data_IF_014236382049
#
_entry.id   IF_014236382049
#
_cell.length_a   1.000
_cell.length_b   1.000
_cell.length_c   1.000
_cell.angle_alpha   90.00
_cell.angle_beta   90.00
_cell.angle_gamma   90.00
#
_symmetry.space_group_name_H-M   'P 1'
#
loop_
_entity.id
_entity.type
_entity.pdbx_description
1 polymer ?
#
# COMPACT_ATOMS: atom_id res chain seq x y z
N UNK A 1 34.09 36.91 -23.78
CA UNK A 1 32.60 36.17 -23.91
C UNK A 1 32.13 35.83 -22.44
N UNK A 2 31.21 36.67 -22.28
CA UNK A 2 30.34 36.19 -20.57
C UNK A 2 29.67 35.89 -20.99
N UNK A 3 29.09 34.32 -20.50
CA UNK A 3 27.69 33.56 -20.77
C UNK A 3 26.67 34.86 -20.18
N UNK A 4 25.43 34.60 -20.31
CA UNK A 4 24.61 35.17 -19.62
C UNK A 4 23.99 34.16 -18.61
N UNK A 5 24.12 34.55 -17.58
CA UNK A 5 23.49 34.78 -15.94
C UNK A 5 21.70 34.83 -16.14
N UNK A 6 21.22 34.19 -16.37
CA UNK A 6 19.26 33.95 -16.33
C UNK A 6 19.22 34.19 -14.96
N UNK A 7 19.00 35.78 -14.60
CA UNK A 7 18.56 36.45 -13.80
C UNK A 7 17.16 36.00 -13.72
N UNK A 8 16.82 35.18 -13.09
CA UNK A 8 15.13 34.43 -12.61
C UNK A 8 14.55 35.69 -11.94
N UNK A 9 13.53 36.61 -12.74
CA UNK A 9 13.14 37.70 -11.59
C UNK A 9 12.01 37.01 -10.76
N UNK A 10 12.34 37.52 -9.52
CA UNK A 10 11.46 37.17 -8.17
C UNK A 10 10.46 37.53 -8.39
N UNK A 11 9.64 37.93 -8.67
CA UNK A 11 8.57 38.44 -9.35
C UNK A 11 7.56 37.03 -10.64
N UNK A 12 8.70 36.55 -11.17
CA UNK A 12 7.88 35.42 -11.72
C UNK A 12 8.04 34.03 -10.92
N UNK A 13 9.18 33.77 -9.97
CA UNK A 13 9.13 32.45 -8.85
C UNK A 13 8.12 32.58 -7.66
N UNK A 14 8.10 34.37 -7.49
CA UNK A 14 6.36 34.33 -6.85
C UNK A 14 5.10 33.98 -7.51
N UNK A 15 4.91 33.85 -9.04
CA UNK A 15 3.74 34.21 -9.58
C UNK A 15 3.91 32.27 -9.86
N UNK A 16 4.59 31.76 -10.21
CA UNK A 16 4.79 30.18 -9.82
C UNK A 16 4.62 29.18 -8.75
N UNK A 17 5.33 29.86 -7.72
CA UNK A 17 4.86 29.29 -6.42
C UNK A 17 3.61 29.54 -5.85
N UNK A 18 2.37 30.30 -6.14
CA UNK A 18 1.23 30.86 -6.31
C UNK A 18 0.20 29.89 -6.91
N UNK A 19 0.95 29.56 -8.16
CA UNK A 19 0.43 28.79 -9.10
C UNK A 19 -0.06 27.23 -8.75
N UNK A 20 1.53 26.84 -8.05
CA UNK A 20 1.57 25.47 -7.69
C UNK A 20 0.77 25.69 -5.99
N UNK A 21 0.73 26.75 -5.46
CA UNK A 21 -0.17 26.15 -4.10
C UNK A 21 -1.87 26.16 -4.42
N UNK A 22 -2.19 26.85 -5.85
CA UNK A 22 -3.42 26.87 -6.03
C UNK A 22 -3.64 25.72 -6.98
N UNK A 23 -2.69 24.61 -6.94
CA UNK A 23 -2.89 23.80 -7.96
C UNK A 23 -2.84 22.36 -6.33
N UNK A 24 -2.01 22.93 -5.55
CA UNK A 24 -1.98 21.72 -4.58
C UNK A 24 -3.33 21.65 -3.62
N UNK A 25 -4.16 23.08 -3.45
CA UNK A 25 -4.78 23.24 -2.90
C UNK A 25 -6.02 22.92 -3.91
N UNK A 26 -6.12 22.86 -5.41
CA UNK A 26 -8.00 22.18 -6.16
C UNK A 26 -7.33 20.61 -6.11
N UNK A 27 -6.04 20.04 -5.38
CA UNK A 27 -5.73 18.91 -5.01
C UNK A 27 -6.21 18.15 -4.00
N UNK A 28 -6.35 19.32 -3.16
CA UNK A 28 -7.34 18.47 -1.67
C UNK A 28 -6.08 18.68 -0.88
N UNK A 29 -4.66 19.73 -1.11
CA UNK A 29 -4.09 19.43 -0.09
C UNK A 29 -4.88 20.84 1.12
N UNK A 30 -5.03 20.92 1.94
CA UNK A 30 -5.78 21.29 2.87
C UNK A 30 -4.48 22.13 4.17
N UNK A 31 -3.57 21.30 3.89
CA UNK A 31 -2.27 21.80 4.60
C UNK A 31 -1.31 22.23 4.69
N UNK A 32 0.08 22.80 4.42
CA UNK A 32 1.12 23.21 4.32
C UNK A 32 1.51 23.91 5.24
N UNK A 33 2.63 22.72 6.10
CA UNK A 33 3.07 23.38 7.72
C UNK A 33 4.44 25.08 6.77
N UNK A 34 3.17 26.06 7.76
CA UNK A 34 4.02 27.20 7.64
C UNK A 34 5.99 27.15 7.85
N UNK A 35 6.78 27.44 7.35
CA UNK A 35 8.15 27.38 7.17
C UNK A 35 8.52 28.87 7.84
N UNK A 36 8.56 28.35 8.40
CA UNK A 36 9.52 29.67 9.11
C UNK A 36 10.61 29.89 8.31
N UNK A 37 11.88 31.62 7.88
CA UNK A 37 12.07 32.03 7.42
C UNK A 37 13.17 31.23 7.29
N UNK A 38 14.29 30.48 8.16
CA UNK A 38 15.84 30.07 8.57
C UNK A 38 15.23 28.64 7.81
N UNK A 39 14.33 27.87 7.84
CA UNK A 39 13.71 27.17 6.80
C UNK A 39 14.00 26.74 5.81
N UNK A 40 13.54 28.02 5.28
CA UNK A 40 13.32 28.10 3.60
C UNK A 40 14.42 28.51 3.42
N UNK A 41 15.61 29.42 4.22
CA UNK A 41 17.07 29.73 3.32
C UNK A 41 18.18 28.55 3.60
N UNK A 42 18.02 27.63 4.72
CA UNK A 42 18.60 26.13 4.73
C UNK A 42 18.23 25.48 4.18
N UNK A 43 16.91 25.58 3.45
CA UNK A 43 16.42 24.50 1.89
C UNK A 43 17.35 24.62 0.98
N UNK A 44 16.66 25.81 0.01
CA UNK A 44 17.23 27.25 -0.57
C UNK A 44 19.11 26.64 -0.96
N UNK A 45 19.61 26.71 0.34
CA UNK A 45 21.03 26.59 0.22
C UNK A 45 21.59 25.37 -0.12
N UNK A 46 20.98 24.28 0.66
CA UNK A 46 21.34 22.79 0.30
C UNK A 46 21.38 22.29 -1.21
N UNK A 47 19.79 22.86 -1.78
CA UNK A 47 19.85 23.28 -3.19
C UNK A 47 20.58 23.13 -4.17
N UNK A 48 20.77 24.05 -3.89
CA UNK A 48 22.26 24.86 -5.11
C UNK A 48 23.47 24.55 -4.90
N UNK A 49 23.92 23.71 -4.09
CA UNK A 49 24.92 22.73 -3.56
C UNK A 49 24.41 21.54 -3.85
N UNK A 50 23.14 21.09 -4.26
CA UNK A 50 23.24 19.76 -5.09
C UNK A 50 23.47 19.82 -6.27
N UNK A 51 22.56 20.80 -6.97
CA UNK A 51 22.79 20.70 -8.53
C UNK A 51 24.70 21.26 -8.80
N UNK A 52 25.29 19.85 -8.97
CA UNK A 52 26.40 19.98 -9.98
C UNK A 52 26.51 20.45 -10.94
N UNK A 53 27.44 20.86 -11.82
CA UNK A 53 27.56 21.77 -13.20
C UNK A 53 26.58 20.81 -13.45
N UNK A 54 25.62 21.52 -14.72
CA UNK A 54 24.69 21.19 -16.08
C UNK A 54 25.89 19.97 -17.08
N UNK A 55 25.81 19.01 -17.35
CA UNK A 55 26.30 18.51 -18.65
C UNK A 55 25.97 18.62 -19.64
N UNK A 56 26.66 19.84 -20.96
CA UNK A 56 26.04 20.48 -22.05
C UNK A 56 26.18 19.25 -22.55
N UNK A 57 24.80 18.47 -23.25
CA UNK A 57 24.55 17.32 -24.53
C UNK A 57 24.35 18.45 -25.61
N UNK A 58 25.49 18.12 -26.26
CA UNK A 58 25.60 18.30 -27.68
C UNK A 58 24.66 17.73 -28.84
N UNK A 59 23.84 18.28 -29.52
CA UNK A 59 23.23 18.10 -30.39
C UNK A 59 23.35 17.92 -32.20
N UNK A 60 24.81 17.11 -32.27
CA UNK A 60 24.95 17.03 -33.62
C UNK A 60 25.60 15.31 -34.07
N UNK A 61 24.91 14.19 -34.50
CA UNK A 61 24.73 13.61 -35.33
C UNK A 61 23.87 12.57 -35.64
N UNK A 62 23.20 12.58 -36.75
CA UNK A 62 23.50 11.94 -38.11
C UNK A 62 22.74 10.66 -38.19
N UNK A 63 21.54 10.66 -38.60
CA UNK A 63 20.78 9.72 -39.04
C UNK A 63 21.32 8.72 -39.72
N UNK A 64 21.09 7.48 -39.83
CA UNK A 64 21.17 6.54 -40.73
C UNK A 64 20.37 5.46 -40.85
N UNK A 65 19.40 5.54 -41.86
CA UNK A 65 18.65 4.41 -42.02
C UNK A 65 19.20 3.14 -42.44
N UNK A 66 18.68 1.97 -42.16
CA UNK A 66 19.01 0.92 -42.48
C UNK A 66 17.62 -0.23 -42.84
N UNK A 67 17.35 -0.13 -43.96
CA UNK A 67 16.35 -0.96 -44.29
C UNK A 67 15.86 -2.82 -44.05
N UNK A 68 14.84 -2.62 -43.97
CA UNK A 68 13.65 -4.13 -44.26
C UNK A 68 14.81 -4.98 -44.35
N UNK A 69 14.57 -6.70 -43.49
CA UNK A 69 14.34 -7.81 -43.66
C UNK A 69 12.99 -8.62 -43.12
N UNK A 70 12.08 -9.25 -43.87
CA UNK A 70 11.81 -9.91 -44.10
C UNK A 70 11.72 -11.24 -43.96
N UNK A 71 11.76 -12.17 -42.48
CA UNK A 71 12.11 -13.37 -42.35
C UNK A 71 10.77 -13.87 -41.86
N UNK A 72 9.92 -14.71 -43.45
CA UNK A 72 8.73 -15.76 -42.86
C UNK A 72 9.52 -16.76 -41.89
N UNK A 73 8.64 -17.81 -41.27
CA UNK A 73 9.21 -18.54 -40.94
C UNK A 73 8.23 -19.94 -41.70
N UNK A 74 8.78 -20.60 -42.17
CA UNK A 74 8.68 -22.27 -42.49
C UNK A 74 8.14 -22.93 -41.69
N UNK A 75 6.80 -23.54 -41.45
CA UNK A 75 6.83 -24.54 -40.86
C UNK A 75 6.49 -26.60 -41.60
N UNK A 76 7.17 -27.03 -40.82
CA UNK A 76 6.80 -28.32 -41.17
C UNK A 76 5.87 -29.53 -40.74
N UNK A 77 5.14 -29.87 -41.26
CA UNK A 77 3.76 -30.75 -41.11
C UNK A 77 4.41 -31.78 -41.30
N UNK A 78 3.77 -32.34 -39.79
CA UNK A 78 3.98 -33.66 -39.35
C UNK A 78 2.75 -34.37 -39.11
N UNK A 79 1.93 -35.01 -39.47
CA UNK A 79 0.76 -35.82 -38.76
C UNK A 79 1.39 -36.84 -38.03
N UNK A 80 1.04 -37.18 -36.77
CA UNK A 80 0.67 -38.84 -35.86
C UNK A 80 -0.52 -38.11 -34.90
N UNK A 81 -1.56 -38.98 -35.41
CA UNK A 81 -2.34 -39.13 -34.30
C UNK A 81 -2.13 -39.95 -32.74
N UNK A 82 -2.72 -39.42 -31.77
CA UNK A 82 -2.89 -40.25 -30.84
C UNK A 82 -3.20 -39.08 -29.53
N UNK A 83 -4.04 -38.61 -28.86
CA UNK A 83 -4.39 -37.93 -28.14
C UNK A 83 -4.25 -39.08 -26.79
N UNK A 84 -3.64 -38.57 -25.51
CA UNK A 84 -4.02 -38.77 -24.16
C UNK A 84 -5.55 -38.39 -23.63
N UNK A 85 -6.43 -39.23 -23.02
CA UNK A 85 -7.77 -38.86 -22.87
C UNK A 85 -7.37 -37.92 -21.91
N UNK A 86 -7.82 -36.49 -21.98
CA UNK A 86 -8.12 -35.92 -20.70
C UNK A 86 -9.21 -36.35 -19.57
N UNK A 87 -8.51 -36.78 -18.59
CA UNK A 87 -9.62 -37.17 -17.07
C UNK A 87 -9.94 -36.04 -16.59
N UNK A 88 -11.26 -35.35 -17.10
CA UNK A 88 -11.52 -34.34 -16.01
C UNK A 88 -11.33 -34.76 -14.55
N UNK A 89 -10.95 -33.62 -13.63
CA UNK A 89 -10.45 -33.93 -12.23
C UNK A 89 -11.90 -34.57 -11.60
N UNK A 90 -12.10 -35.67 -10.67
CA UNK A 90 -13.60 -35.93 -9.86
C UNK A 90 -14.26 -34.47 -9.57
N UNK A 91 -15.06 -34.07 -9.41
CA UNK A 91 -16.18 -33.24 -8.82
C UNK A 91 -15.46 -33.10 -7.69
N UNK A 92 -15.13 -31.61 -6.64
CA UNK A 92 -14.52 -31.61 -5.87
C UNK A 92 -15.64 -32.36 -4.93
N UNK A 93 -15.50 -33.02 -3.63
CA UNK A 93 -16.38 -33.73 -2.72
C UNK A 93 -17.12 -32.07 -2.28
N UNK A 94 -18.45 -32.17 -2.30
CA UNK A 94 -19.44 -31.22 -1.69
C UNK A 94 -19.76 -31.30 -0.35
N UNK A 95 -18.91 -31.49 0.37
CA UNK A 95 -18.56 -31.99 2.12
C UNK A 95 -18.99 -30.43 2.75
N UNK A 96 -20.55 -30.57 3.13
CA UNK A 96 -20.89 -29.16 3.48
C UNK A 96 -19.64 -28.86 5.03
N UNK A 97 -19.00 -28.17 4.50
CA UNK A 97 -17.77 -27.47 5.29
C UNK A 97 -18.70 -26.96 6.78
N UNK A 98 -18.51 -27.33 7.98
CA UNK A 98 -19.21 -27.28 8.73
C UNK A 98 -18.75 -25.86 9.34
N UNK A 99 -20.13 -24.85 9.45
CA UNK A 99 -19.81 -23.63 9.82
C UNK A 99 -18.34 -23.34 11.16
N UNK A 100 -17.62 -22.61 10.40
CA UNK A 100 -16.31 -22.42 10.83
C UNK A 100 -16.79 -21.05 11.80
N UNK A 101 -17.24 -21.27 13.23
CA UNK A 101 -17.26 -20.39 14.18
C UNK A 101 -16.57 -19.13 14.00
N UNK A 102 -17.27 -17.64 14.54
CA UNK A 102 -16.36 -16.39 14.41
C UNK A 102 -15.52 -16.50 15.52
N UNK A 103 -14.09 -16.37 15.43
CA UNK A 103 -13.21 -16.39 16.72
C UNK A 103 -13.08 -14.99 17.01
N UNK A 104 -12.75 -14.62 18.15
CA UNK A 104 -12.19 -13.54 18.65
C UNK A 104 -10.48 -13.56 18.88
N UNK A 105 -9.90 -12.80 18.21
CA UNK A 105 -8.19 -12.97 18.68
C UNK A 105 -8.15 -11.49 20.71
N UNK A 106 -9.41 -11.22 20.52
CA UNK A 106 -8.30 -10.46 21.67
C UNK A 106 -10.35 -9.90 22.30
N UNK A 107 -11.11 -10.35 23.00
CA UNK A 107 -12.32 -9.94 23.42
C UNK A 107 -12.12 -8.49 24.66
N UNK A 108 -11.00 -8.12 25.64
CA UNK A 108 -10.50 -6.98 25.88
C UNK A 108 -10.76 -6.15 25.53
N UNK A 109 -11.04 -4.91 25.76
CA UNK A 109 -10.65 -3.47 25.29
C UNK A 109 -9.66 -2.95 24.29
N UNK A 110 -9.61 -1.99 23.72
CA UNK A 110 -7.97 -1.77 23.58
C UNK A 110 -7.53 -0.87 24.92
N UNK A 111 -5.90 -1.07 25.16
CA UNK A 111 -5.43 -0.58 26.10
C UNK A 111 -5.29 0.65 26.02
N UNK A 112 -5.23 1.12 27.34
CA UNK A 112 -5.13 2.63 27.36
C UNK A 112 -6.58 3.92 27.10
N UNK A 113 -6.48 5.08 26.95
CA UNK A 113 -7.32 5.80 26.68
C UNK A 113 -7.93 6.04 25.58
N UNK A 114 -8.90 6.36 24.92
CA UNK A 114 -9.45 6.96 24.07
C UNK A 114 -9.20 8.22 23.79
N UNK A 115 -7.98 8.19 22.40
CA UNK A 115 -7.22 9.69 22.13
C UNK A 115 -8.09 11.23 21.84
N UNK A 116 -8.03 12.18 22.26
CA UNK A 116 -8.52 12.89 20.71
C UNK A 116 -7.62 12.74 19.23
N UNK A 117 -8.36 13.61 18.47
CA UNK A 117 -8.19 12.93 17.01
C UNK A 117 -6.49 13.23 17.05
N UNK A 118 -6.60 15.13 17.56
CA UNK A 118 -5.37 15.83 17.54
C UNK A 118 -3.67 15.63 18.25
N UNK A 119 -4.29 14.57 19.43
CA UNK A 119 -3.43 13.37 20.02
C UNK A 119 -3.07 12.17 19.19
N UNK A 120 -3.86 11.27 18.19
CA UNK A 120 -3.41 10.53 17.79
C UNK A 120 -3.15 11.24 16.41
N UNK A 121 -2.94 12.35 15.82
CA UNK A 121 -1.92 12.34 15.03
C UNK A 121 -0.41 12.77 15.36
N UNK A 122 -0.50 13.30 16.10
CA UNK A 122 0.93 13.63 17.10
C UNK A 122 1.58 12.37 17.58
N UNK A 123 0.77 11.24 18.07
CA UNK A 123 0.95 9.81 18.47
C UNK A 123 1.41 9.00 16.97
N UNK A 124 0.56 9.01 16.03
CA UNK A 124 1.44 8.37 15.13
C UNK A 124 2.68 9.04 14.46
N UNK A 125 2.85 10.34 13.94
CA UNK A 125 3.76 11.18 13.77
C UNK A 125 5.18 10.58 14.60
N UNK A 126 4.65 10.36 16.32
CA UNK A 126 6.04 10.37 17.01
C UNK A 126 6.31 8.86 17.03
N UNK A 127 5.48 7.60 16.93
CA UNK A 127 5.44 6.28 16.63
C UNK A 127 6.23 6.11 14.88
N UNK A 128 5.81 6.98 13.98
CA UNK A 128 6.26 6.89 12.49
C UNK A 128 8.18 7.62 12.85
N UNK A 129 8.04 8.13 13.44
CA UNK A 129 9.95 8.65 13.62
C UNK A 129 10.48 7.50 14.21
N UNK A 130 10.09 6.52 15.18
CA UNK A 130 10.60 5.61 15.58
C UNK A 130 11.05 4.42 14.93
N UNK A 131 9.74 3.97 13.64
CA UNK A 131 9.70 3.11 12.76
C UNK A 131 10.35 3.38 11.85
N UNK A 132 11.05 4.55 11.61
CA UNK A 132 12.01 5.22 10.63
C UNK A 132 13.45 4.81 11.24
N UNK A 133 13.21 4.70 11.94
CA UNK A 133 14.63 4.40 12.62
C UNK A 133 15.14 2.87 13.25
N UNK A 134 13.46 1.77 12.75
CA UNK A 134 14.09 0.44 13.12
C UNK A 134 15.25 -0.56 12.38
N UNK A 135 15.52 -1.58 13.24
CA UNK A 135 16.61 -2.18 12.38
C UNK A 135 16.33 -3.38 13.11
N UNK A 136 15.59 -4.03 13.75
CA UNK A 136 15.16 -5.32 13.96
C UNK A 136 15.29 -6.49 13.22
N UNK A 137 15.39 -5.85 12.12
CA UNK A 137 15.13 -6.82 11.11
C UNK A 137 16.32 -6.48 9.88
N UNK A 138 17.56 -7.13 10.57
CA UNK A 138 18.78 -6.65 10.09
C UNK A 138 19.04 -6.94 8.49
N UNK A 139 18.11 -8.02 7.62
CA UNK A 139 18.09 -8.02 6.26
C UNK A 139 17.07 -7.29 5.95
N UNK A 140 16.11 -6.72 6.21
CA UNK A 140 15.39 -6.16 6.03
C UNK A 140 15.54 -4.58 6.05
N UNK A 141 16.70 -4.19 6.94
CA UNK A 141 17.10 -3.13 7.14
C UNK A 141 18.22 -2.36 6.03
N UNK A 142 18.89 -3.61 5.74
CA UNK A 142 19.57 -3.12 4.62
C UNK A 142 19.17 -3.36 3.29
N UNK A 143 17.74 -4.00 2.71
CA UNK A 143 17.59 -4.05 1.83
C UNK A 143 16.54 -2.72 1.31
N UNK A 144 15.69 -2.23 2.46
CA UNK A 144 14.44 -1.46 1.88
C UNK A 144 15.41 0.30 1.89
N UNK A 145 14.17 0.63 0.62
CA UNK A 145 14.90 2.40 0.67
C UNK A 145 14.56 3.14 2.01
N UNK A 146 13.33 2.63 2.48
CA UNK A 146 12.44 3.35 3.50
C UNK A 146 11.75 2.37 4.38
N UNK A 147 10.93 3.16 5.40
CA UNK A 147 9.79 2.29 5.97
C UNK A 147 8.73 3.03 5.28
N UNK A 148 7.66 2.32 5.55
CA UNK A 148 6.30 2.48 5.00
C UNK A 148 5.46 2.53 6.37
N UNK A 149 5.42 3.49 6.97
CA UNK A 149 4.63 3.39 8.31
C UNK A 149 3.19 3.21 7.88
N UNK A 150 2.14 3.83 6.92
CA UNK A 150 1.02 4.00 6.83
C UNK A 150 0.37 5.36 6.65
N UNK A 151 -0.61 5.60 6.02
CA UNK A 151 -1.26 6.62 5.95
C UNK A 151 -2.85 6.57 5.70
N UNK A 152 -3.29 7.60 5.92
CA UNK A 152 -4.85 8.05 5.65
C UNK A 152 -5.34 8.85 6.92
N UNK A 153 -6.75 8.80 7.76
CA UNK A 153 -7.19 9.57 8.58
C UNK A 153 -7.14 9.02 9.72
N UNK A 154 -6.95 9.70 10.84
CA UNK A 154 -6.49 9.23 12.06
C UNK A 154 -8.05 8.97 12.70
N UNK A 155 -8.71 9.20 12.32
CA UNK A 155 -10.14 9.08 12.47
C UNK A 155 -10.85 8.12 11.96
N UNK A 156 -10.38 7.74 11.10
CA UNK A 156 -10.88 6.50 10.24
C UNK A 156 -11.55 5.59 10.70
N UNK A 157 -13.02 5.14 10.48
CA UNK A 157 -14.03 3.99 11.03
C UNK A 157 -13.43 2.76 10.54
N UNK A 158 -12.68 2.42 9.52
CA UNK A 158 -12.50 1.51 8.39
C UNK A 158 -10.68 1.27 8.40
N UNK A 159 -9.77 0.64 8.81
CA UNK A 159 -8.51 0.19 8.54
C UNK A 159 -8.00 -0.71 7.20
N UNK A 160 -7.57 -0.71 6.42
CA UNK A 160 -7.21 -1.56 5.15
C UNK A 160 -5.91 -2.08 5.77
N UNK A 161 -5.57 -3.33 6.13
CA UNK A 161 -4.67 -3.99 6.90
C UNK A 161 -3.85 -5.22 5.89
N UNK A 162 -2.75 -4.83 5.28
CA UNK A 162 -1.95 -5.22 4.48
C UNK A 162 -0.85 -6.26 5.22
N UNK A 163 -0.22 -6.88 3.83
CA UNK A 163 0.98 -7.65 4.28
C UNK A 163 2.27 -7.06 4.30
N UNK A 164 2.91 -6.73 3.24
CA UNK A 164 4.43 -5.66 3.45
C UNK A 164 4.09 -4.89 2.03
N UNK A 165 5.00 -3.85 2.38
CA UNK A 165 5.27 -2.99 1.43
C UNK A 165 6.05 -3.65 -0.08
N UNK A 166 5.37 -2.97 -1.26
CA UNK A 166 6.19 -3.51 -2.43
C UNK A 166 7.40 -2.70 -2.86
N UNK A 167 7.68 -2.86 -4.09
CA UNK A 167 9.17 -2.20 -4.57
C UNK A 167 8.53 -0.46 -5.52
N UNK A 168 7.71 -0.44 -5.09
CA UNK A 168 6.58 1.27 -5.48
C UNK A 168 6.66 1.79 -4.39
N UNK A 169 6.12 1.36 -3.34
CA UNK A 169 6.03 1.81 -1.64
C UNK A 169 7.16 2.20 -1.10
N UNK A 170 8.11 0.81 -1.32
CA UNK A 170 9.64 1.00 -0.29
C UNK A 170 10.13 2.34 -1.22
N UNK A 171 10.19 2.90 -2.77
CA UNK A 171 10.87 3.84 -3.09
C UNK A 171 10.17 5.07 -2.68
N UNK A 172 8.75 5.14 -2.44
CA UNK A 172 8.00 6.37 -2.04
C UNK A 172 7.58 6.53 -1.04
N UNK A 173 7.71 5.43 0.28
CA UNK A 173 7.41 5.97 1.98
C UNK A 173 5.45 5.16 1.70
N UNK A 174 5.12 5.38 0.67
CA UNK A 174 3.56 5.26 1.24
C UNK A 174 2.76 3.73 1.19
N UNK A 175 2.01 3.34 1.67
CA UNK A 175 1.50 2.21 1.69
C UNK A 175 0.48 1.93 -0.09
N UNK A 176 0.29 1.13 -0.71
CA UNK A 176 -0.75 0.39 -1.45
C UNK A 176 -0.51 1.72 -2.89
N UNK A 177 0.54 2.23 -3.63
CA UNK A 177 0.72 3.05 -4.66
C UNK A 177 0.98 2.04 -5.92
N UNK A 178 1.81 0.71 -5.89
CA UNK A 178 1.41 0.36 -7.07
C UNK A 178 0.30 -0.24 -7.32
N UNK A 179 0.74 -1.63 -8.39
CA UNK A 179 -0.67 -2.40 -9.15
C UNK A 179 -1.71 -2.30 -8.25
N UNK A 180 -1.30 -2.93 -7.05
CA UNK A 180 -1.87 -3.78 -6.34
C UNK A 180 -3.12 -2.86 -5.25
N UNK A 181 -2.28 -1.66 -4.94
CA UNK A 181 -2.70 -0.15 -4.31
C UNK A 181 -3.78 0.29 -5.31
N UNK A 182 -3.65 0.37 -6.82
CA UNK A 182 -4.33 0.91 -7.22
C UNK A 182 -5.87 0.16 -7.65
N UNK A 183 -5.58 -1.06 -7.63
CA UNK A 183 -6.84 -2.20 -7.76
C UNK A 183 -7.66 -1.85 -6.13
N UNK A 184 -6.90 -1.67 -4.64
CA UNK A 184 -7.31 -1.47 -3.74
C UNK A 184 -8.36 -0.27 -3.89
N UNK A 185 -7.77 1.27 -4.47
CA UNK A 185 -8.54 2.13 -4.35
C UNK A 185 -9.71 2.11 -5.00
N UNK A 186 -9.78 1.47 -6.24
CA UNK A 186 -10.84 0.79 -7.06
C UNK A 186 -12.10 0.45 -6.28
N UNK A 187 -11.54 -0.49 -5.38
CA UNK A 187 -12.44 -1.15 -4.37
C UNK A 187 -12.95 -0.26 -3.01
N UNK A 188 -12.00 0.65 -2.96
CA UNK A 188 -12.84 1.32 -1.72
C UNK A 188 -13.77 2.41 -2.71
N UNK A 189 -13.30 3.19 -3.30
CA UNK A 189 -14.36 3.49 -4.32
C UNK A 189 -15.88 3.25 -4.60
N UNK A 190 -15.72 1.89 -5.09
CA UNK A 190 -16.40 0.97 -4.85
C UNK A 190 -17.32 0.72 -3.51
N UNK A 191 -16.80 1.03 -2.51
CA UNK A 191 -17.65 1.16 -1.06
C UNK A 191 -18.11 2.80 -0.98
N UNK A 192 -18.10 3.28 -1.90
CA UNK A 192 -18.44 4.87 -1.88
C UNK A 192 -17.43 5.80 -0.96
N UNK A 193 -16.03 5.10 -0.66
CA UNK A 193 -15.46 5.76 0.17
C UNK A 193 -13.87 6.33 -0.96
N UNK A 194 -13.12 7.32 -0.13
CA UNK A 194 -11.68 7.95 -0.81
C UNK A 194 -10.77 7.11 -0.12
N UNK A 195 -9.49 7.36 -0.39
CA UNK A 195 -8.32 7.54 0.59
C UNK A 195 -8.42 8.11 1.43
N UNK A 196 -8.52 9.27 1.67
CA UNK A 196 -8.83 10.21 2.75
C UNK A 196 -9.97 9.80 3.74
N UNK A 197 -10.61 8.76 3.64
CA UNK A 197 -12.04 8.58 4.80
C UNK A 197 -11.23 7.04 5.62
N UNK A 198 -10.30 6.64 5.13
CA UNK A 198 -9.87 5.25 5.68
C UNK A 198 -8.36 5.51 6.08
N UNK A 199 -7.86 4.14 7.12
CA UNK A 199 -6.36 4.15 7.24
C UNK A 199 -5.69 2.88 6.48
N UNK A 200 -4.40 3.26 5.95
CA UNK A 200 -4.15 1.79 5.11
C UNK A 200 -2.73 1.19 5.91
N UNK A 201 -2.42 0.35 6.59
CA UNK A 201 -1.13 -0.20 7.22
C UNK A 201 -0.66 -1.61 6.99
N UNK A 202 0.55 -2.01 6.46
CA UNK A 202 0.83 -3.37 7.10
C UNK A 202 1.34 -4.03 8.25
N UNK A 203 1.37 -5.13 7.66
CA UNK A 203 2.04 -5.91 8.89
C UNK A 203 3.59 -5.61 9.06
N UNK A 204 4.11 -5.80 8.13
CA UNK A 204 5.50 -5.14 8.25
C UNK A 204 5.82 -3.83 7.77
N UNK A 205 6.99 -2.65 8.16
CA UNK A 205 6.98 -1.55 7.76
C UNK A 205 8.21 -1.58 6.43
N UNK A 206 9.23 -2.77 6.23
CA UNK A 206 9.69 -2.69 5.24
C UNK A 206 9.76 -3.85 4.09
N UNK A 207 10.16 -3.24 3.03
CA UNK A 207 9.94 -4.43 1.67
C UNK A 207 11.27 -5.65 2.48
N UNK A 208 10.42 -6.53 2.07
CA UNK A 208 10.99 -7.71 1.55
C UNK A 208 11.89 -8.09 0.50
N UNK A 209 12.81 -8.79 0.51
CA UNK A 209 13.92 -9.08 -1.08
C UNK A 209 12.33 -9.50 -1.59
N UNK A 210 12.86 -9.39 -2.87
CA UNK A 210 12.36 -9.54 -4.19
C UNK A 210 10.68 -9.85 -3.95
N UNK A 211 10.16 -8.94 -2.76
CA UNK A 211 8.49 -9.28 -2.68
C UNK A 211 8.15 -10.64 -2.37
N UNK A 212 9.05 -11.64 -1.43
CA UNK A 212 8.63 -12.45 -0.60
C UNK A 212 7.53 -12.41 0.16
N UNK A 213 6.52 -13.26 0.61
CA UNK A 213 6.26 -13.45 2.13
C UNK A 213 7.39 -12.91 3.01
N UNK A 214 6.85 -11.85 4.28
CA UNK A 214 7.13 -11.79 5.56
C UNK A 214 7.82 -13.36 6.24
N UNK A 215 8.93 -13.08 6.42
CA UNK A 215 9.12 -14.49 7.56
C UNK A 215 8.51 -14.39 8.94
N UNK A 216 8.49 -15.11 9.87
CA UNK A 216 8.14 -15.48 11.42
C UNK A 216 8.37 -14.17 11.88
N UNK A 217 9.95 -14.29 12.07
CA UNK A 217 10.72 -13.48 12.69
C UNK A 217 10.59 -11.71 12.62
N UNK A 218 10.49 -11.64 10.95
CA UNK A 218 9.65 -10.67 11.06
C UNK A 218 8.90 -9.77 11.32
N UNK A 219 7.69 -11.56 11.14
CA UNK A 219 6.31 -10.36 11.95
C UNK A 219 6.24 -10.80 12.95
N UNK A 220 6.98 -11.39 13.85
CA UNK A 220 7.54 -10.74 15.32
C UNK A 220 8.18 -9.69 15.44
N UNK A 221 8.93 -9.30 15.01
CA UNK A 221 9.51 -7.58 15.07
C UNK A 221 8.40 -6.36 14.78
N UNK A 222 7.84 -6.64 13.57
CA UNK A 222 7.20 -5.90 13.04
C UNK A 222 5.82 -5.50 14.02
N UNK A 223 5.50 -6.44 15.06
CA UNK A 223 4.04 -6.62 15.66
C UNK A 223 3.74 -5.60 16.48
N UNK A 224 4.70 -5.11 17.52
CA UNK A 224 4.48 -4.28 18.22
C UNK A 224 3.69 -2.67 17.69
N UNK A 225 4.78 -2.45 16.45
CA UNK A 225 3.54 -1.00 15.66
C UNK A 225 3.31 -1.31 15.03
N UNK A 226 2.76 -2.62 14.50
CA UNK A 226 0.83 -2.24 14.38
C UNK A 226 0.26 -2.06 15.03
N UNK A 227 0.22 -3.16 16.03
CA UNK A 227 -0.70 -2.98 17.54
C UNK A 227 -1.05 -1.86 18.06
N UNK A 228 0.58 -1.32 18.07
CA UNK A 228 0.32 0.13 18.48
C UNK A 228 -0.62 1.21 17.63
N UNK A 229 -1.03 1.15 16.03
CA UNK A 229 -0.93 1.95 15.45
C UNK A 229 -2.62 1.52 15.59
N UNK A 230 -3.09 0.34 15.71
CA UNK A 230 -4.74 0.22 16.17
C UNK A 230 -4.98 0.36 17.27
N UNK A 231 -4.37 0.49 18.38
CA UNK A 231 -4.48 0.54 19.62
C UNK A 231 -4.67 2.57 19.73
N UNK A 232 -3.57 3.09 18.62
CA UNK A 232 -4.33 4.75 18.78
C UNK A 232 -5.37 5.11 17.99
N UNK A 233 -6.02 4.47 16.54
CA UNK A 233 -6.33 4.55 15.79
C UNK A 233 -7.71 4.05 16.49
N UNK A 234 -7.84 2.74 16.77
CA UNK A 234 -9.12 2.26 17.42
C UNK A 234 -10.39 2.35 16.42
N UNK A 235 -10.21 1.84 15.17
CA UNK A 235 -11.15 1.35 14.53
C UNK A 235 -12.32 0.94 14.62
N UNK A 236 -13.56 0.96 13.80
CA UNK A 236 -14.67 0.19 14.11
C UNK A 236 -14.46 -0.93 13.13
N UNK A 237 -14.05 -0.89 12.07
CA UNK A 237 -13.60 -2.21 11.33
C UNK A 237 -12.06 -2.29 10.42
N UNK A 238 -11.46 -3.48 10.72
CA UNK A 238 -10.00 -3.85 10.19
C UNK A 238 -10.32 -4.59 9.08
N UNK A 239 -10.11 -4.68 7.94
CA UNK A 239 -10.15 -5.36 6.46
C UNK A 239 -8.78 -6.00 5.92
N UNK A 240 -8.42 -6.99 6.82
CA UNK A 240 -7.22 -7.80 6.38
C UNK A 240 -6.96 -8.03 5.08
N UNK A 241 -6.41 -7.51 4.18
CA UNK A 241 -5.96 -7.95 2.60
C UNK A 241 -5.04 -9.00 2.62
N UNK A 242 -5.33 -10.54 2.57
CA UNK A 242 -5.09 -11.83 2.28
C UNK A 242 -4.47 -12.62 3.64
N UNK A 243 -3.73 -13.64 3.57
CA UNK A 243 -3.59 -14.71 5.10
C UNK A 243 -2.64 -13.73 5.83
N UNK A 244 -2.08 -13.28 4.93
CA UNK A 244 -0.59 -13.01 6.41
C UNK A 244 -1.10 -11.89 7.30
N UNK A 245 -1.94 -10.94 7.30
CA UNK A 245 -2.42 -9.91 7.56
C UNK A 245 -3.01 -10.55 9.23
N UNK A 246 -3.98 -11.11 8.22
CA UNK A 246 -4.92 -12.36 8.70
C UNK A 246 -4.50 -13.36 9.72
N UNK A 247 -3.54 -13.79 9.56
CA UNK A 247 -2.94 -15.19 10.45
C UNK A 247 -1.86 -14.07 11.73
N UNK A 248 -1.43 -12.43 11.14
CA UNK A 248 -0.49 -11.64 12.35
C UNK A 248 -2.04 -11.32 13.16
N UNK A 249 -2.94 -11.18 12.55
CA UNK A 249 -3.98 -9.97 13.32
C UNK A 249 -4.60 -11.21 14.33
N UNK A 250 -5.25 -12.17 13.52
CA UNK A 250 -5.95 -13.26 14.33
C UNK A 250 -5.62 -13.97 14.85
N UNK A 251 -4.07 -14.38 15.28
CA UNK A 251 -3.31 -15.20 15.48
C UNK A 251 -3.51 -16.96 14.85
N UNK A 252 -4.08 -16.68 13.65
CA UNK A 252 -4.70 -18.14 13.62
C UNK A 252 -4.16 -18.95 12.12
N UNK A 253 -4.19 -19.98 12.01
CA UNK A 253 -3.08 -20.51 10.64
C UNK A 253 -4.20 -20.86 9.66
N UNK A 254 -5.93 -20.38 9.68
CA UNK A 254 -7.00 -21.07 9.25
C UNK A 254 -7.00 -20.46 7.21
N UNK A 255 -6.97 -21.24 6.88
CA UNK A 255 -7.27 -20.55 5.24
C UNK A 255 -8.51 -19.44 5.14
N UNK A 256 -7.91 -18.64 3.87
CA UNK A 256 -8.83 -17.34 3.85
C UNK A 256 -10.15 -17.61 3.49
N UNK A 257 -10.01 -18.62 2.49
CA UNK A 257 -11.87 -19.47 2.03
C UNK A 257 -12.62 -19.60 3.43
N UNK A 258 -11.73 -20.29 4.19
CA UNK A 258 -12.41 -20.18 5.78
C UNK A 258 -12.58 -19.07 6.82
N UNK A 259 -11.96 -17.82 6.67
CA UNK A 259 -11.97 -16.80 7.41
C UNK A 259 -13.11 -15.66 6.76
N UNK A 260 -13.22 -15.77 5.78
CA UNK A 260 -13.85 -14.87 4.23
C UNK A 260 -15.35 -15.05 4.97
N UNK A 261 -16.34 -13.99 4.46
CA UNK A 261 -17.88 -13.92 4.57
C UNK A 261 -18.03 -13.97 5.80
N UNK A 262 -17.40 -13.31 7.17
CA UNK A 262 -17.97 -13.29 8.08
C UNK A 262 -17.11 -12.26 8.90
N UNK A 263 -17.44 -11.97 9.83
CA UNK A 263 -16.84 -10.56 11.17
C UNK A 263 -16.14 -11.85 11.87
N UNK A 264 -15.14 -11.37 12.34
CA UNK A 264 -13.78 -11.67 13.58
C UNK A 264 -13.86 -10.71 14.31
N UNK A 265 -13.40 -10.74 15.56
CA UNK A 265 -13.36 -9.97 16.55
C UNK A 265 -11.84 -9.57 16.88
N UNK A 266 -11.23 -8.37 17.07
CA UNK A 266 -9.92 -8.18 17.66
C UNK A 266 -10.12 -6.92 18.61
N UNK A 267 -10.05 -6.86 19.64
CA UNK A 267 -10.57 -5.91 20.72
C UNK A 267 -12.20 -5.40 20.71
N UNK A 268 -12.11 -3.76 20.55
CA UNK A 268 -13.38 -3.43 19.96
C UNK A 268 -13.93 -4.00 18.18
N UNK A 269 -12.74 -4.23 17.80
CA UNK A 269 -13.20 -3.66 15.71
C UNK A 269 -13.50 -5.47 15.53
N UNK A 270 -14.44 -4.77 14.78
CA UNK A 270 -14.80 -5.95 13.67
C UNK A 270 -13.81 -6.40 12.97
N UNK A 271 -13.00 -7.73 12.59
CA UNK A 271 -12.19 -7.86 11.25
C UNK A 271 -13.01 -8.54 10.47
N UNK A 272 -12.89 -8.14 9.07
CA UNK A 272 -13.11 -9.06 7.75
C UNK A 272 -11.89 -9.38 7.23
N UNK A 273 -11.97 -10.43 6.42
CA UNK A 273 -10.84 -10.84 5.83
C UNK A 273 -11.60 -10.93 4.50
N UNK A 274 -10.44 -10.58 3.35
CA UNK A 274 -10.75 -10.44 2.02
C UNK A 274 -9.72 -11.11 1.31
N UNK A 275 -9.52 -11.92 -0.04
CA UNK A 275 -8.43 -11.47 -0.95
C UNK A 275 -6.86 -10.40 -1.16
N UNK A 276 -5.81 -10.65 -1.09
CA UNK A 276 -5.11 -9.64 -1.26
C UNK A 276 -5.16 -9.03 -2.76
N UNK A 277 -5.39 -7.72 -2.98
CA UNK A 277 -5.46 -7.34 -4.28
C UNK A 277 -4.65 -7.78 -5.26
N UNK A 278 -3.53 -7.96 -4.70
CA UNK A 278 -2.16 -8.32 -5.45
C UNK A 278 -2.47 -10.09 -6.09
N UNK A 279 -3.25 -10.67 -5.05
CA UNK A 279 -3.92 -11.75 -5.57
C UNK A 279 -4.76 -12.13 -6.09
N UNK A 280 -5.90 -10.74 -6.31
CA UNK A 280 -7.02 -10.46 -7.29
C UNK A 280 -6.60 -10.22 -8.54
N UNK A 281 -5.52 -9.70 -8.87
CA UNK A 281 -5.04 -9.20 -10.51
C UNK A 281 -4.28 -10.69 -10.99
N UNK A 282 -3.94 -11.58 -10.66
CA UNK A 282 -3.46 -12.84 -10.85
C UNK A 282 -4.87 -13.89 -10.98
N UNK A 283 -6.00 -13.42 -10.38
CA UNK A 283 -7.11 -14.59 -10.45
C UNK A 283 -8.10 -13.49 -10.31
N UNK A 284 -8.34 -12.69 -11.40
CA UNK A 284 -9.71 -12.41 -11.90
C UNK A 284 -11.03 -12.86 -11.53
N UNK A 285 -11.33 -14.41 -11.41
CA UNK A 285 -12.44 -15.04 -10.80
C UNK A 285 -12.63 -14.88 -9.13
N UNK A 286 -11.71 -14.61 -8.73
CA UNK A 286 -11.95 -14.25 -7.13
C UNK A 286 -12.49 -12.47 -6.97
N UNK A 287 -12.49 -12.11 -7.68
CA UNK A 287 -12.96 -10.79 -7.75
C UNK A 287 -14.82 -10.77 -7.40
N UNK A 288 -15.30 -11.25 -7.95
CA UNK A 288 -16.64 -11.71 -7.56
C UNK A 288 -16.64 -12.37 -5.72
N UNK A 289 -16.19 -12.66 -5.28
CA UNK A 289 -15.85 -13.30 -4.10
C UNK A 289 -15.48 -12.11 -2.96
N UNK A 290 -14.14 -11.44 -4.09
CA UNK A 290 -14.04 -10.19 -2.79
C UNK A 290 -14.81 -9.11 -2.28
N UNK A 291 -15.93 -8.83 -3.70
CA UNK A 291 -16.43 -8.04 -4.00
C UNK A 291 -18.32 -8.38 -2.97
N UNK A 292 -18.49 -9.34 -2.70
CA UNK A 292 -19.12 -9.87 -1.67
C UNK A 292 -19.20 -9.73 -0.08
N UNK A 293 -17.55 -10.09 0.68
CA UNK A 293 -17.03 -9.82 1.44
C UNK A 293 -17.32 -7.98 1.57
N UNK A 294 -16.58 -7.25 1.02
CA UNK A 294 -16.71 -5.46 1.25
C UNK A 294 -18.82 -5.21 0.74
N UNK A 295 -19.43 -5.95 0.13
CA UNK A 295 -20.67 -5.58 0.45
C UNK A 295 -20.96 -5.74 1.66
N UNK A 296 -20.79 -6.63 2.58
CA UNK A 296 -20.96 -7.82 3.84
C UNK A 296 -20.24 -6.25 4.65
N UNK A 297 -19.31 -5.91 4.58
CA UNK A 297 -18.52 -4.82 5.30
C UNK A 297 -19.59 -3.38 5.03
N UNK A 298 -19.92 -3.10 3.81
CA UNK A 298 -21.09 -1.80 3.48
C UNK A 298 -22.32 -1.79 4.29
N UNK A 299 -22.62 -3.35 4.16
CA UNK A 299 -23.92 -3.44 4.56
C UNK A 299 -24.15 -3.06 6.38
N UNK A 300 -22.99 -3.56 7.13
CA UNK A 300 -22.82 -3.48 8.27
C UNK A 300 -22.15 -2.17 8.81
N UNK A 301 -21.48 -1.51 8.12
CA UNK A 301 -20.81 0.11 8.26
C UNK A 301 -21.97 1.22 7.67
N UNK A 302 -23.34 1.01 7.41
CA UNK A 302 -23.95 1.95 6.69
C UNK A 302 -23.58 2.52 5.85
N UNK A 303 -22.60 1.87 4.71
CA UNK A 303 -22.32 2.76 3.53
C UNK A 303 -23.29 1.91 1.92
N UNK A 304 -24.02 0.81 2.28
CA UNK A 304 -24.99 0.45 1.68
C UNK A 304 -26.20 1.35 0.53
#
# INVERSE_FOLDING_TARGET
MTSPEHDLDPGETFEAAGELLAHLQRGGVRFIPQANAESVESWSSRWIQAAGPAVSADPSTGVAAASDAQLQPKAPANKSSIGPEVKTPPPAPEGRLKPVESFSASDDPYPGSNLPIAERETELVNLASVVAGCTKCELLAKCRTQTVFGEGNPAARIVFFGEAPGADEDRQGRPFIGRAGQLLDKMVQACKLQREDIYLLNTVKCRPPENRNPEPTELANCRDYFEQQLQILRPEYIVCLGAVSAHSLLKTKLSIGRLRQRFHQYHESKVLVIYHPAYLLRNPDAKKAAWADLQMLMRDAGLA
#
